data_IF_530182944177
#
_entry.id   IF_530182944177
#
_cell.length_a   1.000
_cell.length_b   1.000
_cell.length_c   1.000
_cell.angle_alpha   90.00
_cell.angle_beta   90.00
_cell.angle_gamma   90.00
#
_symmetry.space_group_name_H-M   'P 1'
#
loop_
_entity.id
_entity.type
_entity.pdbx_description
1 polymer ?
#
# COMPACT_ATOMS: atom_id res chain seq x y z
N UNK A 1 -2.30 -10.77 10.28
CA UNK A 1 -3.71 -10.11 9.60
C UNK A 1 -3.92 -9.63 8.83
N UNK A 2 -4.77 -9.68 8.02
CA UNK A 2 -4.61 -9.06 6.99
C UNK A 2 -5.01 -7.50 6.46
N UNK A 3 -4.60 -6.58 6.13
CA UNK A 3 -5.27 -5.12 5.98
C UNK A 3 -5.10 -4.92 3.99
N UNK A 4 -6.49 -3.97 3.97
CA UNK A 4 -6.54 -3.53 2.81
C UNK A 4 -5.86 -2.27 2.77
N UNK A 5 -4.73 -1.52 2.20
CA UNK A 5 -4.51 -0.32 1.75
C UNK A 5 -5.00 0.76 0.40
N UNK A 6 -5.64 1.63 0.56
CA UNK A 6 -6.08 2.71 -0.48
C UNK A 6 -5.18 3.47 -0.35
N UNK A 7 -4.10 3.86 -1.58
CA UNK A 7 -3.00 4.79 -1.82
C UNK A 7 -3.40 5.43 -2.84
N UNK A 8 -2.98 7.12 -2.27
CA UNK A 8 -3.42 7.75 -3.92
C UNK A 8 -2.17 8.77 -3.66
N UNK A 9 -1.85 9.08 -4.93
CA UNK A 9 -1.13 10.06 -5.03
C UNK A 9 -1.47 11.60 -5.06
N UNK A 10 -0.78 12.22 -4.57
CA UNK A 10 -1.33 14.06 -4.59
C UNK A 10 -1.09 14.67 -5.01
N UNK A 11 -1.18 15.73 -4.79
CA UNK A 11 -1.32 17.36 -5.82
C UNK A 11 0.58 17.25 -5.87
N UNK A 12 1.26 16.64 -4.69
CA UNK A 12 2.71 16.78 -4.14
C UNK A 12 3.49 16.13 -5.44
N UNK A 13 2.98 15.02 -5.80
CA UNK A 13 3.26 14.13 -6.82
C UNK A 13 3.32 14.80 -8.40
N UNK A 14 2.24 15.47 -8.63
CA UNK A 14 1.90 15.57 -9.70
C UNK A 14 2.25 17.09 -10.25
N UNK A 15 3.63 18.24 -8.90
CA UNK A 15 4.01 18.97 -8.87
C UNK A 15 5.49 18.47 -9.16
N UNK A 16 5.50 17.01 -8.97
CA UNK A 16 6.91 16.79 -9.37
C UNK A 16 7.67 17.21 -10.83
N UNK A 17 8.87 17.47 -11.08
CA UNK A 17 9.59 16.45 -12.57
C UNK A 17 9.05 15.53 -12.52
N UNK A 18 8.75 15.17 -14.29
CA UNK A 18 8.92 14.01 -14.52
C UNK A 18 10.19 12.70 -14.45
N UNK A 19 11.27 13.62 -13.85
CA UNK A 19 12.58 12.56 -13.53
C UNK A 19 12.21 12.09 -12.00
N UNK A 20 12.01 13.37 -11.14
CA UNK A 20 11.44 13.13 -9.87
C UNK A 20 10.92 11.99 -9.51
N UNK A 21 9.24 11.67 -10.51
CA UNK A 21 8.60 11.31 -10.22
C UNK A 21 8.73 9.64 -10.94
N UNK A 22 9.83 9.40 -12.04
CA UNK A 22 10.01 8.15 -12.27
C UNK A 22 10.69 7.90 -11.48
N UNK A 23 11.98 8.42 -10.56
CA UNK A 23 12.95 7.83 -9.84
C UNK A 23 11.65 7.68 -8.22
N UNK A 24 11.02 8.15 -8.05
CA UNK A 24 10.02 7.99 -7.02
C UNK A 24 8.86 6.72 -7.24
N UNK A 25 8.80 6.51 -8.06
CA UNK A 25 8.35 5.31 -8.70
C UNK A 25 9.03 3.92 -8.57
N UNK A 26 10.17 4.50 -9.29
CA UNK A 26 11.20 3.05 -8.78
C UNK A 26 11.06 2.76 -7.70
N UNK A 27 12.03 3.65 -6.80
CA UNK A 27 12.07 3.39 -5.31
C UNK A 27 10.21 2.73 -4.62
N UNK A 28 9.54 3.52 -5.32
CA UNK A 28 8.50 2.83 -4.64
C UNK A 28 8.25 0.95 -5.03
N UNK A 29 8.53 0.83 -5.96
CA UNK A 29 8.35 -0.43 -6.63
C UNK A 29 9.67 -1.65 -6.43
N UNK A 30 10.81 -0.60 -5.87
CA UNK A 30 11.70 -1.66 -5.20
C UNK A 30 11.33 -1.96 -3.77
N UNK A 31 10.81 -1.14 -3.09
CA UNK A 31 10.21 -1.26 -1.69
C UNK A 31 9.10 -2.15 -1.74
N UNK A 32 8.20 -2.37 -2.61
CA UNK A 32 6.85 -3.13 -2.76
C UNK A 32 7.74 -4.65 -2.73
N UNK A 33 8.44 -4.76 -3.96
CA UNK A 33 9.17 -5.77 -4.31
C UNK A 33 9.90 -6.15 -3.23
N UNK A 34 10.43 -5.75 -2.04
CA UNK A 34 11.52 -6.00 -0.86
C UNK A 34 10.30 -7.21 0.06
N UNK A 35 8.76 -6.17 0.23
CA UNK A 35 7.93 -6.42 1.08
C UNK A 35 6.73 -7.86 0.57
N UNK A 36 7.33 -7.74 -0.70
CA UNK A 36 6.38 -9.19 -1.34
C UNK A 36 7.12 -10.05 -0.92
N UNK A 37 8.47 -10.24 -1.05
CA UNK A 37 9.33 -11.45 -0.95
C UNK A 37 9.65 -11.68 0.66
N UNK A 38 9.19 -10.86 1.68
CA UNK A 38 9.15 -11.32 2.99
C UNK A 38 7.31 -11.10 3.40
N UNK A 39 6.63 -11.80 2.03
CA UNK A 39 5.62 -12.50 2.35
C UNK A 39 4.50 -11.11 3.51
N UNK A 40 4.89 -9.73 3.70
CA UNK A 40 3.87 -8.33 3.83
C UNK A 40 3.25 -8.22 3.00
N UNK A 41 3.52 -7.81 1.80
CA UNK A 41 2.72 -7.44 0.89
C UNK A 41 1.99 -8.74 -0.10
N UNK A 42 1.02 -8.47 0.25
CA UNK A 42 0.04 -10.14 -0.60
C UNK A 42 -0.15 -9.73 -2.36
N UNK A 43 -0.30 -8.92 -2.62
CA UNK A 43 -0.91 -8.36 -3.86
C UNK A 43 -0.77 -6.60 -3.54
N UNK A 44 -0.91 -6.40 -5.14
CA UNK A 44 -1.00 -4.79 -5.41
C UNK A 44 -1.21 -4.84 -6.41
N UNK A 45 -2.33 -3.80 -6.84
CA UNK A 45 -2.62 -2.66 -8.08
C UNK A 45 -2.36 -1.67 -8.22
N UNK A 46 -2.45 -1.06 -9.48
CA UNK A 46 -2.34 0.44 -9.85
C UNK A 46 -3.84 0.44 -10.64
N UNK A 47 -4.38 1.76 -10.45
CA UNK A 47 -5.40 2.41 -11.12
C UNK A 47 -4.81 3.66 -11.59
N UNK A 48 -4.37 3.56 -13.30
CA UNK A 48 -3.43 4.61 -13.48
C UNK A 48 -4.44 5.50 -14.02
N UNK A 49 -5.77 5.52 -13.95
CA UNK A 49 -6.49 6.53 -14.29
C UNK A 49 -6.75 7.42 -13.43
N UNK A 50 -6.92 6.99 -12.07
CA UNK A 50 -7.23 7.38 -11.10
C UNK A 50 -6.23 7.96 -9.91
N UNK A 51 -4.94 7.80 -10.58
CA UNK A 51 -3.50 7.85 -9.80
C UNK A 51 -4.13 7.06 -8.18
N UNK A 52 -4.18 5.89 -8.30
CA UNK A 52 -4.43 5.44 -6.58
C UNK A 52 -4.06 4.06 -7.13
N UNK A 53 -3.76 3.45 -5.48
CA UNK A 53 -3.08 2.06 -5.12
C UNK A 53 -4.25 1.30 -4.28
N UNK A 54 -4.67 -0.31 -4.92
CA UNK A 54 -4.89 -0.79 -3.96
C UNK A 54 -4.13 -2.28 -3.50
N UNK A 55 -3.74 -2.20 -2.44
CA UNK A 55 -2.84 -3.67 -2.03
C UNK A 55 -3.35 -4.47 -0.92
N UNK A 56 -3.07 -5.33 -0.78
CA UNK A 56 -3.12 -6.42 0.48
C UNK A 56 -2.29 -6.62 1.33
N UNK A 57 -1.97 -6.61 2.71
CA UNK A 57 -0.67 -6.40 3.09
C UNK A 57 -1.18 -7.66 4.38
N UNK A 58 0.06 -8.53 4.79
CA UNK A 58 -0.14 -8.59 5.95
C UNK A 58 0.50 -8.18 6.99
N UNK A 59 0.29 -7.79 8.29
CA UNK A 59 0.63 -7.31 9.41
C UNK A 59 -0.10 -8.01 11.15
N UNK A 60 1.24 -8.05 11.85
CA UNK A 60 0.41 -8.22 13.40
C UNK A 60 -0.41 -7.38 14.08
N UNK A 61 -0.32 -6.51 14.05
CA UNK A 61 -1.38 -5.21 14.38
C UNK A 61 -1.27 -4.36 13.04
N UNK A 62 -2.61 -2.77 13.64
CA UNK A 62 -2.53 -1.56 12.53
C UNK A 62 -1.23 -0.86 13.13
N UNK A 63 -0.65 -0.82 14.28
CA UNK A 63 0.74 0.19 14.49
C UNK A 63 2.13 -0.99 13.32
N UNK A 64 2.14 -1.91 13.70
CA UNK A 64 2.73 -2.57 12.53
C UNK A 64 2.46 -2.05 10.98
N UNK A 65 1.72 -2.41 10.46
CA UNK A 65 1.11 -1.73 9.68
C UNK A 65 0.97 -0.46 9.36
N UNK A 66 0.99 0.37 9.96
CA UNK A 66 1.33 2.40 9.88
C UNK A 66 2.97 2.13 9.58
N UNK A 67 3.96 1.52 10.78
CA UNK A 67 5.06 1.81 10.99
C UNK A 67 5.79 0.65 8.69
N UNK A 68 5.36 0.20 8.64
CA UNK A 68 4.72 -0.57 7.12
C UNK A 68 4.93 0.92 5.92
N UNK A 69 3.92 1.18 6.36
CA UNK A 69 3.96 2.48 5.23
C UNK A 69 4.75 3.48 5.50
N UNK A 70 4.28 3.54 6.46
CA UNK A 70 5.59 5.01 6.98
C UNK A 70 7.11 4.81 6.48
N UNK A 71 7.31 3.69 6.00
CA UNK A 71 8.54 2.85 5.45
C UNK A 71 8.49 3.09 3.91
N UNK A 72 7.45 3.26 3.42
CA UNK A 72 7.63 3.94 1.76
C UNK A 72 7.95 5.30 1.58
N UNK A 73 8.70 5.46 0.40
CA UNK A 73 9.27 6.87 0.11
C UNK A 73 7.99 7.61 -0.12
N UNK A 74 7.00 7.50 -0.91
CA UNK A 74 6.33 8.56 -1.38
C UNK A 74 5.52 8.48 0.42
N UNK A 75 5.29 7.73 1.07
CA UNK A 75 4.37 7.96 2.08
C UNK A 75 5.63 9.13 3.39
N UNK A 76 6.96 8.86 3.07
CA UNK A 76 7.65 9.36 3.79
C UNK A 76 8.12 11.21 3.00
N UNK A 77 8.00 11.11 2.12
CA UNK A 77 8.69 12.32 1.38
C UNK A 77 7.11 12.93 1.11
N UNK A 78 5.39 12.47 1.59
CA UNK A 78 4.35 13.17 1.42
C UNK A 78 3.79 13.38 0.45
N UNK A 79 3.82 12.31 -0.50
CA UNK A 79 3.58 12.50 -1.44
C UNK A 79 2.42 11.70 -2.31
N UNK A 80 2.25 10.71 -1.04
CA UNK A 80 1.09 9.24 -1.15
C UNK A 80 0.50 9.76 -0.05
N UNK A 81 -0.55 9.56 0.02
CA UNK A 81 -1.63 9.23 1.06
C UNK A 81 -2.13 7.65 1.23
N UNK A 82 -1.94 7.09 2.68
CA UNK A 82 -2.84 5.92 2.37
C UNK A 82 -3.96 5.68 3.73
N UNK A 83 -5.07 5.25 3.28
CA UNK A 83 -6.06 4.74 4.00
C UNK A 83 -5.97 3.21 4.59
N UNK A 84 -6.05 3.03 5.69
CA UNK A 84 -5.73 1.56 6.11
C UNK A 84 -7.13 0.92 6.52
N UNK A 85 -7.40 -0.27 6.04
CA UNK A 85 -8.87 -1.24 6.47
C UNK A 85 -8.45 -2.54 7.18
N UNK A 86 -8.65 -2.73 8.21
CA UNK A 86 -8.72 -4.37 8.63
C UNK A 86 -9.29 -4.67 7.87
N UNK A 87 -9.02 -6.32 7.07
CA UNK A 87 -9.70 -7.45 6.62
C UNK A 87 -10.13 -8.37 7.75
N UNK A 88 -11.38 -8.43 7.84
CA UNK A 88 -11.89 -10.22 8.73
C UNK A 88 -11.86 -11.36 7.62
N UNK A 89 -11.90 -11.99 7.96
CA UNK A 89 -12.13 -13.34 7.23
C UNK A 89 -13.85 -13.08 6.86
N UNK A 90 -13.66 -13.72 5.57
CA UNK A 90 -15.55 -13.69 5.31
C UNK A 90 -16.13 -15.28 5.79
N UNK A 91 -16.89 -14.63 6.52
CA UNK A 91 -17.15 -15.95 7.36
C UNK A 91 -18.41 -16.94 6.25
N UNK A 92 -19.20 -16.23 5.20
CA UNK A 92 -19.47 -17.24 3.51
C UNK A 92 -18.79 -18.70 3.15
N UNK A 93 -17.58 -18.43 3.62
CA UNK A 93 -16.19 -19.40 3.16
C UNK A 93 -15.98 -21.04 4.19
N UNK A 94 -16.75 -20.18 5.60
CA UNK A 94 -16.72 -21.52 6.72
C UNK A 94 -18.00 -21.34 7.19
N UNK A 95 -19.00 -22.18 6.68
CA UNK A 95 -20.29 -22.06 7.53
C UNK A 95 -20.68 -22.27 8.82
N UNK A 96 -19.66 -23.20 9.29
CA UNK A 96 -19.83 -23.19 10.87
C UNK A 96 -20.13 -22.49 11.83
N UNK A 97 -19.19 -21.28 11.81
CA UNK A 97 -18.85 -20.25 12.72
C UNK A 97 -20.30 -19.46 13.08
N UNK A 98 -21.61 -19.75 12.74
CA UNK A 98 -22.61 -18.90 12.83
C UNK A 98 -23.76 -19.44 13.91
#
# INVERSE_FOLDING_TARGET
MQFIVLGSFNDKFGKMSPADQQAGMESEWAKSREYYSKGLLRQIWLFEAEQSIMSVFEADSREHMESLLADYPGMKAGWVTGEIRKADAYGGFVPDLV
#
